data_IF_583847509069
#
_entry.id   IF_583847509069
#
_cell.length_a   1.000
_cell.length_b   1.000
_cell.length_c   1.000
_cell.angle_alpha   90.00
_cell.angle_beta   90.00
_cell.angle_gamma   90.00
#
_symmetry.space_group_name_H-M   'P 1'
#
loop_
_entity.id
_entity.type
_entity.pdbx_description
1 polymer ?
#
# COMPACT_ATOMS: atom_id res chain seq x y z
N UNK A 1 20.29 -0.51 -17.61
CA UNK A 1 19.82 0.95 -16.44
C UNK A 1 19.98 2.30 -16.56
N UNK A 2 18.80 2.80 -16.66
CA UNK A 2 18.18 4.26 -17.35
C UNK A 2 19.02 5.17 -16.43
N UNK A 3 19.33 6.16 -17.22
CA UNK A 3 19.98 7.14 -17.18
C UNK A 3 19.34 8.47 -16.74
N UNK A 4 17.81 8.04 -16.02
CA UNK A 4 17.51 9.04 -15.83
C UNK A 4 17.28 9.95 -14.54
N UNK A 5 17.06 11.44 -14.06
CA UNK A 5 16.98 11.55 -12.80
C UNK A 5 16.13 10.95 -11.96
N UNK A 6 16.28 10.66 -10.69
CA UNK A 6 15.90 10.08 -9.20
C UNK A 6 14.81 10.89 -8.85
N UNK A 7 13.37 10.67 -9.03
CA UNK A 7 12.50 11.46 -8.45
C UNK A 7 12.69 11.72 -7.35
N UNK A 8 12.37 13.28 -6.85
CA UNK A 8 12.68 13.60 -5.28
C UNK A 8 11.13 13.83 -4.90
N UNK A 9 10.98 12.38 -4.22
CA UNK A 9 10.01 11.61 -3.33
C UNK A 9 8.93 13.29 -2.42
N UNK A 10 10.25 14.00 -2.28
CA UNK A 10 9.54 15.46 -1.01
C UNK A 10 8.82 16.19 -2.05
N UNK A 11 9.22 16.49 -2.75
CA UNK A 11 8.36 17.00 -4.08
C UNK A 11 7.01 17.14 -4.39
N UNK A 12 6.50 15.56 -4.56
CA UNK A 12 5.47 15.14 -4.60
C UNK A 12 5.39 13.08 -5.36
N UNK A 13 4.32 12.92 -4.76
CA UNK A 13 3.89 11.44 -5.12
C UNK A 13 3.60 11.36 -6.53
N UNK A 14 4.99 10.92 -6.74
CA UNK A 14 4.59 10.41 -8.09
C UNK A 14 3.78 9.07 -8.80
N UNK A 15 4.04 8.13 -7.71
CA UNK A 15 2.99 6.92 -8.49
C UNK A 15 2.47 6.54 -6.89
N UNK A 16 1.68 6.02 -6.95
CA UNK A 16 0.93 4.66 -6.01
C UNK A 16 0.57 3.57 -6.48
N UNK A 17 1.43 2.42 -6.26
CA UNK A 17 1.38 1.41 -6.44
C UNK A 17 0.24 0.55 -5.86
N UNK A 18 -0.78 -0.03 -6.10
CA UNK A 18 -1.29 -1.20 -5.38
C UNK A 18 -1.40 -2.22 -5.93
N UNK A 19 -0.21 -3.24 -4.70
CA UNK A 19 -0.33 -4.83 -5.12
C UNK A 19 -1.81 -5.15 -3.93
N UNK A 20 -2.01 -5.86 -5.17
CA UNK A 20 -2.92 -6.88 -5.01
C UNK A 20 -2.72 -7.83 -3.80
N UNK A 21 -3.65 -7.65 -2.76
CA UNK A 21 -3.80 -9.14 -1.60
C UNK A 21 -4.62 -10.13 -2.11
N UNK A 22 -4.38 -10.91 -1.35
CA UNK A 22 -5.38 -12.47 -1.80
C UNK A 22 -6.20 -12.50 -0.32
N UNK A 23 -5.91 -12.40 0.43
CA UNK A 23 -6.32 -11.98 1.59
C UNK A 23 -6.25 -10.62 3.20
N UNK A 24 -7.12 -10.30 3.75
CA UNK A 24 -7.06 -9.42 4.91
C UNK A 24 -5.86 -9.64 5.66
N UNK A 25 -4.89 -10.81 5.93
CA UNK A 25 -3.71 -11.46 6.58
C UNK A 25 -3.05 -11.20 6.20
N UNK A 26 -2.86 -11.40 4.80
CA UNK A 26 -1.25 -10.52 3.73
C UNK A 26 -1.24 -9.29 4.26
N UNK A 27 -2.43 -8.33 3.80
CA UNK A 27 -2.02 -7.10 4.27
C UNK A 27 -1.47 -6.63 5.40
N UNK A 28 -1.83 -7.25 6.50
CA UNK A 28 -1.35 -7.57 7.78
C UNK A 28 0.20 -8.02 7.99
N UNK A 29 0.09 -8.78 7.45
CA UNK A 29 1.77 -9.41 7.60
C UNK A 29 2.24 -8.44 6.50
N UNK A 30 2.21 -7.77 5.51
CA UNK A 30 3.04 -7.07 4.83
C UNK A 30 3.70 -5.83 5.79
N UNK A 31 2.20 -5.00 6.42
CA UNK A 31 2.08 -4.01 7.67
C UNK A 31 3.00 -4.38 8.42
N UNK A 32 3.32 -5.80 8.46
CA UNK A 32 4.51 -6.04 10.14
C UNK A 32 5.91 -5.98 9.54
N UNK A 33 5.89 -6.78 8.05
CA UNK A 33 7.21 -6.10 7.52
C UNK A 33 7.89 -5.14 6.99
N UNK A 34 6.93 -4.29 6.40
CA UNK A 34 7.17 -2.61 6.50
C UNK A 34 7.41 -2.10 7.89
N UNK A 35 7.15 -2.39 8.82
CA UNK A 35 7.32 -1.73 10.27
C UNK A 35 8.70 -2.28 10.38
N UNK A 36 9.14 -3.77 10.46
CA UNK A 36 10.40 -4.54 10.83
C UNK A 36 11.55 -4.12 9.63
N UNK A 37 11.20 -3.82 8.11
CA UNK A 37 12.09 -2.91 7.62
C UNK A 37 12.47 -1.39 8.04
N UNK A 38 11.65 -0.95 8.86
CA UNK A 38 11.45 0.72 8.73
C UNK A 38 10.95 1.59 8.29
N UNK A 39 9.93 0.58 7.46
CA UNK A 39 9.08 1.94 6.85
C UNK A 39 7.92 2.34 7.67
N UNK A 40 7.73 3.38 6.98
CA UNK A 40 6.88 4.27 7.78
C UNK A 40 5.19 3.97 7.22
N UNK A 41 4.26 3.25 8.03
CA UNK A 41 2.81 3.30 7.93
C UNK A 41 2.06 4.62 8.11
N UNK A 42 1.61 5.64 6.98
CA UNK A 42 0.75 6.41 7.28
C UNK A 42 -0.58 6.07 7.21
N UNK A 43 -1.17 4.82 6.26
CA UNK A 43 -2.06 4.10 6.84
C UNK A 43 -2.44 2.88 7.31
N UNK A 44 -3.03 2.95 8.52
CA UNK A 44 -2.98 1.43 9.47
C UNK A 44 -4.14 0.84 8.28
N UNK A 45 -3.71 -0.73 8.46
CA UNK A 45 -4.44 -1.65 7.84
C UNK A 45 -6.00 -1.26 8.39
N UNK A 46 -6.99 -1.42 7.27
CA UNK A 46 -8.72 -0.65 7.83
C UNK A 46 -9.12 -1.33 6.79
N UNK A 47 -10.64 -1.30 7.22
CA UNK A 47 -11.77 -1.59 6.17
C UNK A 47 -12.00 -0.74 5.45
N UNK A 48 -12.43 -0.29 4.74
CA UNK A 48 -13.28 0.98 3.92
C UNK A 48 -14.27 0.27 2.87
N UNK A 49 -15.63 0.98 2.64
CA UNK A 49 -16.80 0.64 1.95
C UNK A 49 -17.39 -0.67 2.53
N UNK A 50 -16.61 -1.33 3.49
CA UNK A 50 -17.41 -2.84 3.90
C UNK A 50 -16.53 -4.44 2.80
N UNK A 51 -15.70 -3.82 1.60
CA UNK A 51 -15.70 -4.51 0.90
C UNK A 51 -14.20 -4.22 0.52
N UNK A 52 -13.21 -3.32 1.21
CA UNK A 52 -11.98 -3.41 0.81
C UNK A 52 -11.40 -3.20 2.10
N UNK A 53 -9.79 -3.93 2.01
CA UNK A 53 -9.41 -3.77 3.33
C UNK A 53 -7.40 -3.33 3.01
N UNK A 54 -7.25 -2.43 3.23
CA UNK A 54 -6.07 -2.08 3.03
C UNK A 54 -5.25 -1.14 4.03
N UNK A 55 -3.55 -0.91 3.73
CA UNK A 55 -2.83 -0.61 4.47
C UNK A 55 -2.11 0.67 3.18
N UNK A 56 -1.16 1.44 3.77
CA UNK A 56 -0.31 2.61 3.37
C UNK A 56 0.79 2.55 4.21
N UNK A 57 2.04 2.79 2.94
CA UNK A 57 3.35 2.97 3.71
C UNK A 57 4.52 3.92 3.17
N UNK A 58 5.45 4.88 3.25
CA UNK A 58 6.35 5.07 2.88
C UNK A 58 7.92 4.07 3.16
N UNK A 59 8.28 3.98 1.88
CA UNK A 59 9.67 2.68 1.85
C UNK A 59 10.60 4.28 2.67
N UNK A 60 12.02 3.34 2.97
CA UNK A 60 13.33 4.24 3.61
C UNK A 60 13.82 5.49 2.56
N UNK A 61 13.40 5.30 0.92
CA UNK A 61 13.11 6.42 -0.23
C UNK A 61 12.50 7.28 -0.02
N UNK A 62 11.65 7.11 0.51
CA UNK A 62 10.29 8.05 1.21
C UNK A 62 9.28 7.63 -0.07
N UNK A 63 9.14 7.18 -1.19
CA UNK A 63 8.14 6.29 -1.80
C UNK A 63 6.79 5.59 -1.05
N UNK A 64 5.92 5.97 -1.73
CA UNK A 64 4.55 5.68 -1.01
C UNK A 64 3.91 4.63 -2.00
N UNK A 65 3.64 3.68 -1.21
CA UNK A 65 3.19 2.16 -1.36
C UNK A 65 1.59 1.78 -0.73
N UNK A 66 1.03 1.54 -1.45
CA UNK A 66 -0.47 0.83 -0.76
C UNK A 66 -0.64 -0.48 -1.32
N UNK A 67 -0.80 -1.54 -0.03
CA UNK A 67 -1.75 -2.85 -0.41
C UNK A 67 -3.33 -2.68 -0.24
N UNK A 68 -4.03 -3.50 -1.16
CA UNK A 68 -5.08 -3.80 -0.98
C UNK A 68 -5.88 -4.96 -1.29
N UNK A 69 -6.78 -5.53 -0.22
CA UNK A 69 -7.50 -6.24 -0.27
C UNK A 69 -9.05 -6.32 -1.19
N UNK A 70 -9.55 -6.82 -2.02
CA UNK A 70 -11.22 -6.57 -2.40
C UNK A 70 -11.84 -7.89 -2.05
N UNK A 71 -12.67 -7.55 -1.19
CA UNK A 71 -13.84 -8.84 -1.26
C UNK A 71 -14.70 -8.70 -2.38
N UNK A 72 -14.45 -9.51 -3.57
CA UNK A 72 -15.44 -9.52 -4.28
C UNK A 72 -16.55 -9.90 -4.48
N UNK A 73 -16.64 -10.67 -3.00
CA UNK A 73 -18.25 -11.49 -3.22
C UNK A 73 -19.59 -9.82 -2.57
N UNK A 74 -18.70 -9.55 -1.83
CA UNK A 74 -19.31 -7.81 -1.03
C UNK A 74 -19.23 -6.67 -2.06
N UNK A 75 -18.28 -6.96 -2.95
CA UNK A 75 -18.18 -5.60 -4.01
C UNK A 75 -19.92 -5.41 -4.49
N UNK A 76 -20.39 -3.84 -4.13
CA UNK A 76 -21.63 -3.75 -4.73
C UNK A 76 -21.91 -3.89 -6.21
N UNK A 77 -22.82 -4.61 -6.74
CA UNK A 77 -23.13 -5.12 -8.12
C UNK A 77 -23.95 -4.24 -8.45
N UNK A 78 -23.55 -3.56 -9.60
CA UNK A 78 -24.14 -2.36 -10.18
C UNK A 78 -25.25 -3.32 -11.26
#
# INVERSE_FOLDING_TARGET
FTQNEIADTTKGTEVLLNIDAQSRSEVDEMAQKVRNAGGKIYAHPGESQGWMYAFGFEDLDGHRWSMLYMDMDKMPKH
#
